data_IF_027914945551
#
_entry.id   IF_027914945551
#
_cell.length_a   1.000
_cell.length_b   1.000
_cell.length_c   1.000
_cell.angle_alpha   90.00
_cell.angle_beta   90.00
_cell.angle_gamma   90.00
#
_symmetry.space_group_name_H-M   'P 1'
#
loop_
_entity.id
_entity.type
_entity.pdbx_description
1 polymer ?
#
# COMPACT_ATOMS: atom_id res chain seq x y z
N UNK A 1 2.39 -1.25 6.48
CA UNK A 1 1.20 -2.22 5.62
C UNK A 1 -0.19 -1.55 6.10
N UNK A 2 -1.42 -1.48 5.60
CA UNK A 2 -2.52 -1.31 5.19
C UNK A 2 -3.29 -1.12 6.69
N UNK A 3 -3.66 0.22 7.05
CA UNK A 3 -3.61 0.28 8.43
C UNK A 3 -4.92 0.04 8.49
N UNK A 4 -5.73 -0.79 9.80
CA UNK A 4 -7.45 -1.40 10.04
C UNK A 4 -7.90 -0.19 10.29
N UNK A 5 -7.87 0.97 10.08
CA UNK A 5 -8.74 2.24 10.41
C UNK A 5 -9.13 2.43 9.09
N UNK A 6 -8.21 2.50 8.17
CA UNK A 6 -8.68 3.08 6.60
C UNK A 6 -9.61 1.72 6.01
N UNK A 7 -9.76 0.16 6.47
CA UNK A 7 -10.73 -0.55 6.16
C UNK A 7 -12.07 -0.29 6.74
N UNK A 8 -11.82 0.47 7.80
CA UNK A 8 -13.03 0.76 9.08
C UNK A 8 -13.85 1.87 8.23
N UNK A 9 -12.83 2.87 7.80
CA UNK A 9 -13.70 4.07 7.36
C UNK A 9 -14.28 3.73 6.23
N UNK A 10 -13.46 2.44 5.15
CA UNK A 10 -14.47 2.19 3.97
C UNK A 10 -15.32 1.65 4.31
N UNK A 11 -15.78 1.01 5.30
CA UNK A 11 -16.97 0.22 5.81
C UNK A 11 -17.68 0.99 6.18
N UNK A 12 -17.70 1.96 7.14
CA UNK A 12 -18.50 3.07 7.48
C UNK A 12 -18.96 3.70 6.63
N UNK A 13 -17.99 4.22 5.57
CA UNK A 13 -19.00 5.20 4.25
C UNK A 13 -19.78 4.47 3.34
N UNK A 14 -19.02 3.17 3.10
CA UNK A 14 -19.77 2.48 2.29
C UNK A 14 -21.22 1.39 2.50
N UNK A 15 -21.56 1.88 4.18
CA UNK A 15 -22.31 1.38 5.21
C UNK A 15 -23.68 2.66 5.13
N UNK A 16 -22.92 4.06 4.75
CA UNK A 16 -23.80 5.16 5.09
C UNK A 16 -24.39 5.97 3.43
N UNK A 17 -23.50 5.02 2.57
CA UNK A 17 -23.84 5.45 1.16
C UNK A 17 -24.97 4.28 0.49
N UNK A 18 -25.00 3.77 1.56
CA UNK A 18 -26.85 2.63 1.38
C UNK A 18 -27.62 3.34 1.85
N UNK A 19 -28.59 4.03 0.79
CA UNK A 19 -30.12 4.40 0.85
C UNK A 19 -31.16 3.08 0.96
N UNK A 20 -31.93 3.57 2.00
CA UNK A 20 -33.54 2.44 2.17
C UNK A 20 -33.92 1.86 1.16
N UNK A 21 -34.10 2.70 0.05
CA UNK A 21 -34.90 2.26 -1.33
C UNK A 21 -34.14 1.84 -2.07
N UNK A 22 -32.63 1.84 -1.68
CA UNK A 22 -31.66 0.82 -2.56
C UNK A 22 -31.07 -0.70 -2.63
N UNK A 23 -31.74 -1.56 -1.58
CA UNK A 23 -31.90 -2.30 -0.99
C UNK A 23 -32.17 -3.54 -1.85
N UNK A 24 -32.88 -3.03 -2.47
CA UNK A 24 -33.63 -3.52 -4.07
C UNK A 24 -32.87 -3.44 -5.52
N UNK A 25 -32.13 -3.09 -5.77
CA UNK A 25 -31.57 -2.04 -6.76
C UNK A 25 -30.10 -2.16 -6.73
N UNK A 26 -29.61 -3.63 -6.91
CA UNK A 26 -28.16 -4.09 -6.06
C UNK A 26 -26.88 -3.35 -7.24
N UNK A 27 -27.48 -3.03 -8.66
CA UNK A 27 -26.58 -2.77 -9.65
C UNK A 27 -26.23 -1.39 -9.55
N UNK A 28 -26.88 -0.12 -8.58
CA UNK A 28 -26.81 0.98 -8.48
C UNK A 28 -26.00 0.94 -7.03
N UNK A 29 -25.80 0.10 -6.41
CA UNK A 29 -25.41 0.56 -4.97
C UNK A 29 -23.86 -0.50 -5.22
N UNK A 30 -23.85 -1.13 -6.29
CA UNK A 30 -22.36 -1.79 -6.49
C UNK A 30 -21.31 -0.88 -7.08
N UNK A 31 -22.08 -0.04 -8.32
CA UNK A 31 -21.67 1.40 -8.79
C UNK A 31 -21.37 2.01 -7.71
N UNK A 32 -21.94 3.03 -6.64
CA UNK A 32 -21.40 3.76 -5.88
C UNK A 32 -20.92 3.05 -4.98
N UNK A 33 -20.72 1.93 -4.43
CA UNK A 33 -19.57 0.98 -3.90
C UNK A 33 -18.36 1.10 -4.70
N UNK A 34 -18.38 0.81 -5.27
CA UNK A 34 -16.82 0.64 -6.50
C UNK A 34 -16.26 2.17 -6.38
N UNK A 35 -17.30 3.26 -6.58
CA UNK A 35 -16.80 4.77 -6.76
C UNK A 35 -16.07 5.76 -5.16
N UNK A 36 -16.70 4.80 -4.42
CA UNK A 36 -16.55 4.82 -3.06
C UNK A 36 -14.87 4.68 -2.61
N UNK A 37 -14.71 3.07 -2.86
CA UNK A 37 -13.74 2.29 -2.80
C UNK A 37 -12.68 2.90 -3.48
N UNK A 38 -12.65 3.46 -4.64
CA UNK A 38 -11.85 3.81 -5.61
C UNK A 38 -11.19 5.34 -4.94
N UNK A 39 -12.71 5.99 -4.47
CA UNK A 39 -11.82 7.17 -4.21
C UNK A 39 -11.16 7.32 -2.97
N UNK A 40 -11.38 6.55 -2.20
CA UNK A 40 -10.65 5.83 -0.30
C UNK A 40 -9.44 5.08 -1.01
N UNK A 41 -9.24 4.29 -1.77
CA UNK A 41 -7.60 4.08 -2.14
C UNK A 41 -6.85 4.65 -3.22
N UNK A 42 -7.65 5.75 -3.70
CA UNK A 42 -6.86 7.01 -4.20
C UNK A 42 -6.39 7.88 -2.69
N UNK A 43 -7.14 8.15 -2.16
CA UNK A 43 -6.16 8.97 -0.77
C UNK A 43 -5.49 8.29 -0.21
N UNK A 44 -5.71 6.56 0.27
CA UNK A 44 -4.22 6.09 0.30
C UNK A 44 -3.08 6.68 -0.59
N UNK A 45 -2.21 6.94 -0.09
CA UNK A 45 -0.71 7.22 -0.78
C UNK A 45 -0.18 5.83 -1.48
N UNK A 46 -1.08 5.40 -2.22
CA UNK A 46 -0.48 3.80 -2.90
C UNK A 46 0.71 3.91 -3.89
N UNK A 47 1.48 3.29 -3.79
CA UNK A 47 2.35 3.43 -4.62
C UNK A 47 1.48 2.39 -5.78
N UNK A 48 2.10 1.80 -7.01
CA UNK A 48 1.21 1.19 -7.87
C UNK A 48 2.62 -0.24 -7.53
N UNK A 49 1.69 -1.08 -7.94
CA UNK A 49 2.72 -2.43 -7.69
C UNK A 49 4.39 -2.53 -8.95
N UNK A 50 4.47 -2.04 -9.60
CA UNK A 50 5.29 -1.67 -10.47
C UNK A 50 6.12 -0.82 -9.92
N UNK A 51 6.05 0.33 -8.74
CA UNK A 51 6.77 0.85 -8.31
C UNK A 51 7.54 0.43 -6.75
N UNK A 52 6.46 -0.56 -6.05
CA UNK A 52 6.93 -1.50 -5.14
C UNK A 52 7.55 -1.91 -5.65
N UNK A 53 7.79 -3.07 -6.60
CA UNK A 53 8.86 -4.03 -6.85
C UNK A 53 9.87 -3.08 -7.51
N UNK A 54 10.01 -2.10 -8.13
CA UNK A 54 11.18 -1.34 -8.33
C UNK A 54 12.02 -1.19 -7.23
N UNK A 55 11.31 -0.35 -6.43
CA UNK A 55 12.09 0.29 -4.84
C UNK A 55 12.36 -0.80 -4.05
N UNK A 56 11.59 -2.43 -3.95
CA UNK A 56 12.07 -3.49 -3.39
C UNK A 56 13.75 -3.73 -3.98
N UNK A 57 13.50 -3.87 -5.95
CA UNK A 57 15.07 -4.10 -6.20
C UNK A 57 16.23 -3.07 -5.53
N UNK A 58 15.63 -2.06 -5.98
CA UNK A 58 16.93 -0.82 -5.31
C UNK A 58 17.09 -1.09 -3.65
N UNK A 59 16.55 -1.71 -2.82
CA UNK A 59 16.56 -2.22 -1.76
C UNK A 59 17.41 -2.89 -1.35
N UNK A 60 16.87 -4.26 -2.29
CA UNK A 60 18.09 -4.90 -2.21
C UNK A 60 19.60 -4.86 -2.69
N UNK A 61 19.85 -4.27 -3.41
CA UNK A 61 20.75 -3.57 -4.44
C UNK A 61 21.77 -2.81 -3.04
N UNK A 62 21.28 -1.80 -2.07
CA UNK A 62 21.61 -0.78 -1.63
C UNK A 62 22.56 -1.90 -0.25
N UNK A 63 21.33 -2.86 0.02
CA UNK A 63 21.71 -4.08 0.90
C UNK A 63 22.78 -4.94 0.51
N UNK A 64 23.36 -4.77 -0.49
CA UNK A 64 24.37 -5.90 -0.96
C UNK A 64 25.68 -5.10 -1.11
N UNK A 65 25.55 -3.65 -1.39
CA UNK A 65 26.34 -2.66 -1.66
C UNK A 65 26.66 -2.85 -0.07
N UNK A 66 25.93 -2.40 1.28
CA UNK A 66 26.40 -2.09 2.27
C UNK A 66 27.36 -2.91 2.90
N UNK A 67 26.54 -4.77 2.61
CA UNK A 67 27.79 -5.69 3.22
C UNK A 67 29.15 -6.26 2.87
N UNK A 68 29.40 -5.27 0.93
CA UNK A 68 30.64 -5.08 0.66
C UNK A 68 31.38 -4.40 1.24
N UNK A 69 30.62 -3.31 1.49
CA UNK A 69 31.60 -1.89 2.36
C UNK A 69 31.95 -2.41 3.90
N UNK A 70 30.74 -2.98 4.44
CA UNK A 70 31.04 -3.40 5.91
C UNK A 70 31.67 -4.66 6.06
N UNK A 71 32.24 -5.23 4.94
CA UNK A 71 33.38 -6.53 4.65
C UNK A 71 34.51 -6.01 3.92
N UNK A 72 34.71 -4.70 3.23
CA UNK A 72 35.99 -4.05 3.02
C UNK A 72 36.47 -3.10 4.30
N UNK A 73 35.79 -3.05 5.05
CA UNK A 73 36.08 -1.87 6.61
C UNK A 73 36.69 -2.94 7.57
N UNK A 74 35.88 -3.87 7.64
CA UNK A 74 36.57 -5.21 8.70
C UNK A 74 37.77 -5.83 7.77
N UNK A 75 38.22 -5.42 6.88
CA UNK A 75 39.33 -6.04 6.17
C UNK A 75 40.75 -5.02 6.24
N UNK A 76 40.14 -3.82 6.43
CA UNK A 76 40.77 -2.91 6.66
C UNK A 76 41.41 -2.71 8.27
N UNK A 77 40.31 -2.64 9.15
CA UNK A 77 40.73 -2.95 10.17
C UNK A 77 41.53 -3.98 11.25
N UNK A 78 41.26 -4.99 10.47
CA UNK A 78 41.78 -6.35 10.39
C UNK A 78 43.73 -5.93 9.97
N UNK A 79 43.86 -5.31 9.56
CA UNK A 79 45.42 -4.82 8.86
C UNK A 79 46.07 -3.95 9.44
N UNK A 80 45.32 -2.79 10.50
CA UNK A 80 45.35 -2.25 11.64
C UNK A 80 46.10 -2.85 13.00
#
# INVERSE_FOLDING_TARGET
MIDPKVLDDIASKLSDAIPQSVKNTGDEFAKQAKQILQTQLAKLDLVTREEFDAQTKVLQRTRLMLQELEKKLADIDAKL
#
